data_IF_759841337829
#
_entry.id   IF_759841337829
#
_cell.length_a   1.000
_cell.length_b   1.000
_cell.length_c   1.000
_cell.angle_alpha   90.00
_cell.angle_beta   90.00
_cell.angle_gamma   90.00
#
_symmetry.space_group_name_H-M   'P 1'
#
loop_
_entity.id
_entity.type
_entity.pdbx_description
1 polymer ?
#
# COMPACT_ATOMS: atom_id res chain seq x y z
N UNK A 1 -13.35 10.54 -8.90
CA UNK A 1 -11.91 9.74 -8.51
C UNK A 1 -11.29 10.15 -7.15
N UNK A 2 -11.13 9.76 -6.02
CA UNK A 2 -10.30 10.43 -4.84
C UNK A 2 -8.83 11.10 -5.31
N UNK A 3 -8.73 11.55 -4.88
CA UNK A 3 -7.13 12.09 -5.03
C UNK A 3 -6.01 11.38 -3.63
N UNK A 4 -4.77 11.11 -4.36
CA UNK A 4 -3.81 10.50 -3.02
C UNK A 4 -3.10 11.80 -3.11
N UNK A 5 -2.83 11.69 -1.75
CA UNK A 5 -1.84 12.35 -0.95
C UNK A 5 -0.81 11.66 -0.14
N UNK A 6 0.29 12.16 -0.17
CA UNK A 6 1.93 11.34 0.49
C UNK A 6 1.87 12.22 1.78
N UNK A 7 1.89 11.54 2.76
CA UNK A 7 2.77 11.76 3.52
C UNK A 7 4.29 12.23 3.83
N UNK A 8 5.15 12.81 4.12
CA UNK A 8 6.37 12.73 4.00
C UNK A 8 7.26 11.77 4.19
N UNK A 9 6.71 10.64 4.84
CA UNK A 9 7.02 9.04 5.25
C UNK A 9 7.00 7.91 4.59
N UNK A 10 5.74 8.50 3.56
CA UNK A 10 5.42 7.27 2.46
C UNK A 10 6.41 7.83 0.89
N UNK A 11 6.75 8.97 0.89
CA UNK A 11 7.78 9.79 -0.09
C UNK A 11 9.69 8.84 0.02
N UNK A 12 9.37 9.16 1.48
CA UNK A 12 10.94 8.72 1.72
C UNK A 12 10.82 7.15 1.67
N UNK A 13 9.67 6.57 2.25
CA UNK A 13 9.72 4.71 1.69
C UNK A 13 9.92 4.61 -0.11
N UNK A 14 9.06 5.53 -0.61
CA UNK A 14 9.19 5.44 -2.32
C UNK A 14 10.65 5.71 -2.90
N UNK A 15 11.27 6.59 -2.11
CA UNK A 15 12.50 7.12 -2.98
C UNK A 15 13.32 5.42 -2.40
N UNK A 16 13.58 5.40 -0.90
CA UNK A 16 14.35 3.94 -0.65
C UNK A 16 13.48 2.72 -1.37
N UNK A 17 13.04 2.24 -1.68
CA UNK A 17 12.45 0.89 -2.48
C UNK A 17 12.95 1.46 -3.62
N UNK A 18 12.88 2.65 -4.82
CA UNK A 18 13.27 3.00 -5.98
C UNK A 18 14.75 2.78 -5.94
N UNK A 19 15.71 3.38 -4.96
CA UNK A 19 17.41 2.88 -4.65
C UNK A 19 17.51 1.89 -4.56
N UNK A 20 16.72 0.74 -4.84
CA UNK A 20 16.51 -1.09 -4.00
C UNK A 20 16.30 -1.70 -5.69
N UNK A 21 15.87 -0.95 -6.70
CA UNK A 21 15.21 -1.14 -7.80
C UNK A 21 13.23 -2.01 -7.64
N UNK A 22 12.71 -1.45 -6.75
CA UNK A 22 11.69 -2.06 -6.66
C UNK A 22 10.83 -0.24 -6.94
N UNK A 23 10.36 -0.35 -8.20
CA UNK A 23 9.41 0.83 -8.61
C UNK A 23 8.24 1.14 -8.81
N UNK A 24 7.40 1.71 -7.65
CA UNK A 24 5.89 1.79 -7.27
C UNK A 24 5.64 2.61 -7.53
N UNK A 25 4.46 3.15 -8.74
CA UNK A 25 4.07 4.29 -9.62
C UNK A 25 2.88 4.75 -8.32
N UNK A 26 2.46 6.22 -8.41
CA UNK A 26 1.46 6.62 -7.90
C UNK A 26 0.33 5.59 -8.73
N UNK A 27 0.16 5.26 -9.78
CA UNK A 27 -1.19 4.81 -10.59
C UNK A 27 -1.49 3.44 -9.46
N UNK A 28 -0.32 2.57 -9.26
CA UNK A 28 -0.01 1.32 -8.44
C UNK A 28 -0.77 1.38 -7.59
N UNK A 29 -0.15 2.59 -6.43
CA UNK A 29 -1.02 3.03 -4.94
C UNK A 29 -2.06 3.10 -5.11
N UNK A 30 -2.86 4.12 -5.78
CA UNK A 30 -4.08 4.54 -6.32
C UNK A 30 -4.97 3.15 -6.35
N UNK A 31 -4.67 2.33 -7.06
CA UNK A 31 -4.90 1.02 -7.44
C UNK A 31 -5.32 0.28 -6.44
N UNK A 32 -3.62 0.13 -5.36
CA UNK A 32 -3.73 -0.78 -4.64
C UNK A 32 -4.60 -0.07 -3.32
N UNK A 33 -5.07 1.10 -3.39
CA UNK A 33 -6.25 1.72 -2.14
C UNK A 33 -7.96 1.99 -2.41
N UNK A 34 -7.59 1.60 -3.66
CA UNK A 34 -8.62 1.08 -4.63
C UNK A 34 -9.60 -0.20 -4.82
N UNK A 35 -9.11 -0.83 -5.00
CA UNK A 35 -9.07 -2.20 -5.35
C UNK A 35 -7.96 -3.54 -4.92
N UNK A 36 -8.07 -3.09 -3.88
CA UNK A 36 -6.88 -4.18 -2.89
C UNK A 36 -7.40 -5.44 -2.84
N UNK A 37 -6.27 -6.82 -3.08
CA UNK A 37 -6.17 -7.89 -2.98
C UNK A 37 -7.53 -8.67 -1.87
N UNK A 38 -6.42 -7.66 -0.53
CA UNK A 38 -6.64 -7.98 0.68
C UNK A 38 -6.62 -6.37 1.70
N UNK A 39 -7.77 -6.36 2.19
CA UNK A 39 -8.00 -5.41 3.29
C UNK A 39 -7.90 -5.75 4.64
N UNK A 40 -7.66 -4.83 5.43
CA UNK A 40 -7.30 -4.91 6.91
C UNK A 40 -7.83 -3.16 7.63
N UNK A 41 -8.62 -3.32 8.42
CA UNK A 41 -9.01 -2.35 9.07
C UNK A 41 -8.78 -2.63 10.18
N UNK A 42 -8.08 -1.28 11.09
CA UNK A 42 -8.23 -1.03 12.18
C UNK A 42 -9.37 -0.44 12.96
N UNK A 43 -9.84 -0.57 14.09
CA UNK A 43 -10.89 0.52 15.02
C UNK A 43 -10.52 1.78 15.05
N UNK A 44 -9.44 2.66 14.68
CA UNK A 44 -9.16 4.05 14.40
C UNK A 44 -8.96 4.36 12.85
N UNK A 45 -9.94 3.70 11.99
CA UNK A 45 -9.94 3.84 10.52
C UNK A 45 -8.81 3.77 10.00
N UNK A 46 -7.46 3.19 10.38
CA UNK A 46 -6.47 3.32 9.94
C UNK A 46 -6.33 1.91 9.11
N UNK A 47 -6.28 2.26 8.07
CA UNK A 47 -6.74 0.57 6.77
C UNK A 47 -4.70 0.29 6.11
N UNK A 48 -4.65 -1.08 5.64
CA UNK A 48 -3.69 -1.36 4.99
C UNK A 48 -4.52 -2.26 3.80
N UNK A 49 -4.20 -1.38 2.79
CA UNK A 49 -4.48 -2.54 1.80
C UNK A 49 -3.47 -2.76 1.29
N UNK A 50 -3.60 -4.12 0.73
CA UNK A 50 -2.25 -4.95 0.00
C UNK A 50 -2.61 -5.82 -1.60
N UNK A 51 -1.45 -5.43 -2.21
CA UNK A 51 -1.94 -6.11 -3.51
C UNK A 51 -0.22 -6.80 -4.41
N UNK A 52 -1.13 -7.77 -4.74
CA UNK A 52 0.14 -8.05 -5.39
C UNK A 52 1.25 -7.49 -6.36
N UNK A 53 1.88 -7.51 -6.18
CA UNK A 53 3.48 -6.53 -7.15
C UNK A 53 3.99 -7.27 -8.32
N UNK A 54 4.93 -8.95 -7.54
CA UNK A 54 5.41 -9.64 -8.64
C UNK A 54 4.76 -11.15 -7.88
N UNK A 55 5.77 -12.22 -8.52
CA UNK A 55 5.60 -13.31 -8.05
C UNK A 55 6.11 -13.46 -6.75
N UNK A 56 6.64 -13.31 -6.18
CA UNK A 56 7.36 -13.15 -5.18
C UNK A 56 6.83 -11.95 -3.57
N UNK A 57 6.24 -10.75 -4.04
CA UNK A 57 6.26 -9.70 -3.09
C UNK A 57 4.62 -8.70 -3.67
N UNK A 58 4.26 -8.41 -2.30
CA UNK A 58 3.20 -7.95 -2.16
C UNK A 58 3.56 -5.77 -1.91
N UNK A 59 2.93 -5.52 -2.04
CA UNK A 59 2.95 -4.20 -1.25
C UNK A 59 1.33 -3.81 -0.82
N UNK A 60 2.40 -3.39 0.79
CA UNK A 60 1.13 -3.26 1.76
C UNK A 60 1.23 -1.59 1.52
N UNK A 61 -0.06 -0.77 1.49
CA UNK A 61 -0.10 0.74 1.71
C UNK A 61 -0.82 0.90 2.82
N UNK A 62 -0.20 1.59 4.02
CA UNK A 62 -1.11 1.93 5.02
C UNK A 62 -1.29 3.22 4.87
N UNK A 63 -2.75 3.57 5.18
CA UNK A 63 -3.66 4.87 4.31
C UNK A 63 -4.43 5.14 4.96
N UNK A 64 -5.04 6.42 5.28
CA UNK A 64 -6.76 6.85 6.00
C UNK A 64 -7.46 7.56 4.87
N UNK A 65 -8.65 7.01 4.68
CA UNK A 65 -9.33 7.47 3.93
C UNK A 65 -10.36 8.63 4.33
N UNK A 66 -10.18 9.93 3.51
CA UNK A 66 -11.00 10.95 3.76
C UNK A 66 -12.52 10.87 2.79
N UNK A 67 -13.29 11.43 2.84
CA UNK A 67 -14.09 12.03 1.96
C UNK A 67 -14.05 11.72 0.65
N UNK A 68 -12.80 13.17 0.67
CA UNK A 68 -12.23 13.94 -0.39
C UNK A 68 -11.07 12.56 -1.09
N UNK A 69 -10.05 12.13 -0.23
CA UNK A 69 -8.95 11.97 -0.78
C UNK A 69 -8.55 10.47 -0.11
N UNK A 70 -7.05 10.30 -0.48
CA UNK A 70 -6.72 9.60 0.52
C UNK A 70 -5.14 9.68 0.87
N UNK A 71 -4.99 9.41 1.89
CA UNK A 71 -3.67 10.04 2.95
C UNK A 71 -3.10 8.56 3.16
N UNK A 72 -1.61 8.48 2.05
CA UNK A 72 -0.76 7.69 2.13
C UNK A 72 0.02 7.58 3.41
N UNK A 73 -0.07 7.00 4.52
CA UNK A 73 0.75 7.24 5.55
C UNK A 73 2.21 6.56 5.27
N UNK A 74 2.38 5.35 5.11
CA UNK A 74 3.54 4.54 4.89
C UNK A 74 3.37 3.28 3.63
N UNK A 75 4.58 2.54 3.18
CA UNK A 75 4.35 1.77 2.29
C UNK A 75 5.43 0.75 2.65
N UNK A 76 5.24 -0.58 2.32
CA UNK A 76 6.51 -1.59 2.31
C UNK A 76 6.16 -2.59 1.61
N UNK A 77 7.16 -3.65 1.37
CA UNK A 77 6.96 -4.33 0.09
C UNK A 77 6.62 -5.71 1.59
N UNK A 78 6.25 -6.69 0.89
CA UNK A 78 5.88 -7.86 1.61
C UNK A 78 5.75 -9.23 1.17
N UNK A 79 6.49 -10.04 1.58
CA UNK A 79 6.83 -11.62 0.68
C UNK A 79 5.42 -12.87 0.56
N UNK A 80 5.48 -12.39 -0.36
CA UNK A 80 3.75 -13.50 -0.72
C UNK A 80 3.73 -14.72 0.64
N UNK A 81 4.71 -15.42 0.65
CA UNK A 81 5.08 -16.55 1.29
C UNK A 81 4.33 -16.34 2.93
N UNK A 82 4.79 -14.84 3.02
CA UNK A 82 4.09 -14.80 4.62
C UNK A 82 2.64 -14.05 4.62
N UNK A 83 1.50 -14.50 3.92
CA UNK A 83 0.61 -14.04 4.03
C UNK A 83 -0.45 -15.37 3.39
N UNK A 84 0.56 -16.26 2.41
CA UNK A 84 -0.47 -17.50 2.28
C UNK A 84 -1.01 -18.38 3.15
N UNK A 85 -0.45 -18.03 4.50
CA UNK A 85 -0.68 -19.13 5.84
C UNK A 85 -2.02 -18.47 6.43
N UNK A 86 -2.38 -17.25 5.95
CA UNK A 86 -3.15 -16.64 6.55
C UNK A 86 -4.71 -17.11 5.74
N UNK A 87 -4.54 -17.54 4.69
CA UNK A 87 -5.53 -18.43 4.15
C UNK A 87 -6.24 -19.83 4.07
N UNK A 88 -6.16 -20.63 4.87
CA UNK A 88 -6.08 -21.47 5.38
C UNK A 88 -6.98 -21.60 6.74
#
# INVERSE_FOLDING_TARGET
>A
MKEVRFSEHSRIKLNLLSARGIFITPEFILETVQFPDKIEISEDNKRIAQKKFNDNLVIRVVYREFSAFFLIITLYPGRISRYEQDTL
#
